data_IF_898907951206
#
_entry.id   IF_898907951206
#
_cell.length_a   1.000
_cell.length_b   1.000
_cell.length_c   1.000
_cell.angle_alpha   90.00
_cell.angle_beta   90.00
_cell.angle_gamma   90.00
#
_symmetry.space_group_name_H-M   'P 1'
#
loop_
_entity.id
_entity.type
_entity.pdbx_description
1 polymer ?
#
# COMPACT_ATOMS: atom_id res chain seq x y z
N UNK A 1 -15.44 -21.53 7.58
CA UNK A 1 -14.24 -21.87 8.18
C UNK A 1 -12.92 -22.40 7.56
N UNK A 2 -12.10 -21.05 7.18
CA UNK A 2 -11.17 -21.73 6.56
C UNK A 2 -9.76 -22.61 7.49
N UNK A 3 -9.44 -24.01 7.38
CA UNK A 3 -8.19 -24.27 8.36
C UNK A 3 -6.73 -23.69 7.52
N UNK A 4 -5.95 -23.18 8.44
CA UNK A 4 -5.28 -22.63 7.96
C UNK A 4 -3.76 -23.57 7.45
N UNK A 5 -3.95 -24.71 7.92
CA UNK A 5 -3.04 -25.56 7.54
C UNK A 5 -3.44 -26.51 6.53
N UNK A 6 -4.65 -26.48 6.08
CA UNK A 6 -4.97 -27.39 4.71
C UNK A 6 -5.60 -25.92 3.54
N UNK A 7 -5.33 -24.57 4.17
CA UNK A 7 -5.47 -23.70 2.61
C UNK A 7 -4.58 -23.62 1.71
N UNK A 8 -5.28 -23.43 0.55
CA UNK A 8 -4.52 -23.53 -0.57
C UNK A 8 -4.56 -22.10 -1.23
N UNK A 9 -4.07 -21.25 -1.78
CA UNK A 9 -3.89 -19.73 -1.84
C UNK A 9 -4.46 -19.85 -3.01
N UNK A 10 -4.54 -21.20 -4.25
CA UNK A 10 -5.04 -20.64 -5.34
C UNK A 10 -4.86 -21.79 -6.18
N UNK A 11 -4.72 -21.60 -7.73
CA UNK A 11 -4.27 -22.43 -8.59
C UNK A 11 -3.83 -21.69 -9.89
N UNK A 12 -2.62 -22.09 -10.35
CA UNK A 12 -2.15 -22.09 -11.90
C UNK A 12 -3.18 -22.91 -12.81
N UNK A 13 -3.68 -21.78 -13.67
CA UNK A 13 -4.50 -21.78 -15.21
C UNK A 13 -3.80 -21.65 -16.51
N UNK A 14 -4.03 -22.33 -17.58
CA UNK A 14 -3.34 -21.69 -18.77
C UNK A 14 -4.70 -21.03 -19.55
N UNK A 15 -3.70 -19.77 -20.26
CA UNK A 15 -4.51 -18.87 -20.44
C UNK A 15 -4.74 -19.46 -22.22
N UNK A 16 -5.49 -18.89 -23.41
CA UNK A 16 -5.70 -19.15 -24.80
C UNK A 16 -4.36 -19.31 -25.39
N UNK A 17 -3.53 -17.91 -24.66
CA UNK A 17 -2.07 -17.77 -25.84
C UNK A 17 -1.16 -18.73 -25.07
N UNK A 18 -1.31 -19.87 -24.50
CA UNK A 18 -0.53 -20.77 -23.58
C UNK A 18 0.32 -20.48 -22.66
N UNK A 19 0.82 -18.99 -22.05
CA UNK A 19 1.10 -18.66 -20.29
C UNK A 19 -0.12 -18.99 -19.61
N UNK A 20 1.04 -19.58 -18.72
CA UNK A 20 0.32 -19.42 -17.37
C UNK A 20 -0.36 -18.35 -16.28
N UNK A 21 -0.95 -18.53 -15.04
CA UNK A 21 -1.54 -17.27 -14.79
C UNK A 21 -2.14 -17.82 -13.44
N UNK A 22 -2.16 -17.59 -12.14
CA UNK A 22 -2.48 -18.03 -10.81
C UNK A 22 -3.98 -17.27 -10.67
N UNK A 23 -4.70 -18.03 -9.91
CA UNK A 23 -5.75 -17.78 -9.98
C UNK A 23 -6.04 -17.61 -8.34
N UNK A 24 -6.22 -17.07 -7.79
CA UNK A 24 -6.02 -17.07 -6.13
C UNK A 24 -7.10 -17.55 -5.46
N UNK A 25 -7.66 -18.14 -4.67
CA UNK A 25 -9.02 -18.71 -3.77
C UNK A 25 -9.22 -17.24 -2.87
N UNK A 26 -10.41 -17.32 -2.48
CA UNK A 26 -10.94 -15.93 -1.48
C UNK A 26 -10.70 -16.28 -0.23
N UNK A 27 -10.09 -15.16 0.52
CA UNK A 27 -9.70 -15.49 1.63
C UNK A 27 -11.13 -14.81 2.87
N UNK A 28 -12.39 -14.18 2.33
CA UNK A 28 -12.77 -13.72 3.19
C UNK A 28 -13.91 -14.71 4.19
N UNK A 29 -13.46 -15.74 4.64
CA UNK A 29 -14.29 -16.74 6.09
C UNK A 29 -13.23 -16.49 7.25
N UNK A 30 -13.66 -17.20 7.97
CA UNK A 30 -12.99 -17.29 9.23
C UNK A 30 -12.23 -18.27 9.31
N UNK A 31 -10.98 -17.89 9.92
CA UNK A 31 -9.94 -18.64 10.02
C UNK A 31 -9.99 -19.28 11.30
N UNK A 32 -9.26 -20.77 11.22
CA UNK A 32 -9.18 -21.39 12.22
C UNK A 32 -7.47 -22.44 11.94
N UNK A 33 -6.92 -21.86 13.23
CA UNK A 33 -5.79 -22.79 13.06
C UNK A 33 -5.24 -23.33 14.98
N UNK A 34 -4.32 -24.13 14.50
CA UNK A 34 -4.23 -25.07 15.83
C UNK A 34 -2.70 -25.34 15.75
N UNK A 35 -1.55 -24.10 15.48
CA UNK A 35 -0.40 -24.10 15.83
C UNK A 35 0.16 -23.36 16.64
N UNK A 36 0.98 -23.70 17.49
CA UNK A 36 1.34 -23.27 18.79
C UNK A 36 2.80 -21.85 18.72
N UNK A 37 3.22 -21.74 17.71
CA UNK A 37 3.97 -21.22 16.80
C UNK A 37 3.09 -20.09 16.59
N UNK A 38 1.83 -19.71 15.47
CA UNK A 38 0.85 -18.43 15.75
C UNK A 38 0.45 -18.13 16.58
N UNK A 39 0.04 -18.93 17.78
CA UNK A 39 -0.12 -18.51 19.00
C UNK A 39 0.88 -17.25 19.49
N UNK A 40 1.92 -18.44 19.95
CA UNK A 40 2.71 -17.32 20.78
C UNK A 40 3.60 -16.07 19.77
N UNK A 41 3.34 -15.77 18.72
CA UNK A 41 3.64 -14.56 17.48
C UNK A 41 2.55 -14.04 17.90
N UNK A 42 1.26 -14.39 18.13
CA UNK A 42 -0.02 -13.66 17.95
C UNK A 42 0.62 -12.54 19.56
N UNK A 43 0.49 -13.51 20.56
CA UNK A 43 0.62 -13.22 22.13
C UNK A 43 1.87 -11.85 21.80
N UNK A 44 3.33 -12.19 21.46
CA UNK A 44 4.05 -11.35 21.35
C UNK A 44 4.06 -10.13 20.73
N UNK A 45 3.26 -10.30 19.65
CA UNK A 45 2.67 -9.28 18.62
C UNK A 45 1.45 -7.88 19.79
N UNK A 46 0.91 -8.70 20.27
CA UNK A 46 -0.03 -7.81 21.19
C UNK A 46 0.72 -7.13 22.27
N UNK A 47 1.57 -8.06 22.67
CA UNK A 47 2.71 -7.09 24.30
C UNK A 47 3.23 -5.60 23.16
N UNK A 48 4.05 -6.37 22.06
CA UNK A 48 4.61 -5.28 21.46
C UNK A 48 3.55 -4.05 20.79
N UNK A 49 2.46 -4.25 20.88
CA UNK A 49 1.44 -3.43 20.26
C UNK A 49 1.35 -2.43 21.52
N UNK A 50 1.27 -3.18 23.06
CA UNK A 50 0.70 -2.53 23.88
C UNK A 50 1.72 -1.98 24.50
N UNK A 51 3.38 -2.36 24.58
CA UNK A 51 4.37 -1.37 24.64
C UNK A 51 3.84 -0.30 23.67
N UNK A 52 4.09 -0.04 22.32
CA UNK A 52 3.87 1.11 21.66
C UNK A 52 3.03 2.12 22.03
N UNK A 53 1.83 1.66 22.15
CA UNK A 53 0.77 2.47 22.48
C UNK A 53 0.86 3.24 23.80
N UNK A 54 1.73 2.47 24.97
CA UNK A 54 2.32 3.28 26.34
C UNK A 54 3.30 4.37 25.55
N UNK A 55 4.46 3.81 24.82
CA UNK A 55 5.02 5.02 24.36
C UNK A 55 4.90 6.07 23.30
N UNK A 56 3.58 5.60 23.09
CA UNK A 56 2.69 6.84 21.97
C UNK A 56 2.35 7.98 22.90
N UNK A 57 2.10 7.74 24.30
CA UNK A 57 1.65 8.68 25.13
C UNK A 57 2.15 9.79 25.68
N UNK A 58 3.78 9.05 26.01
CA UNK A 58 4.61 9.85 26.38
C UNK A 58 5.34 10.88 25.11
N UNK A 59 4.88 10.91 24.16
CA UNK A 59 5.18 11.71 22.88
C UNK A 59 4.57 12.79 22.87
N UNK A 60 5.34 14.17 23.24
CA UNK A 60 4.26 15.59 23.78
C UNK A 60 4.12 16.20 22.37
N UNK A 61 4.43 15.42 21.24
CA UNK A 61 3.12 16.18 19.58
C UNK A 61 2.97 14.62 19.03
N UNK A 62 2.42 13.85 19.22
CA UNK A 62 1.91 12.70 18.76
C UNK A 62 1.29 13.05 17.15
N UNK A 63 1.13 13.76 16.78
CA UNK A 63 0.63 14.21 15.38
C UNK A 63 1.56 14.51 14.27
N UNK A 64 2.13 15.75 15.25
CA UNK A 64 3.79 15.96 14.27
C UNK A 64 4.64 14.41 13.90
N UNK A 65 4.49 13.90 15.43
CA UNK A 65 5.70 12.42 15.47
C UNK A 65 4.48 11.57 14.20
N UNK A 66 3.20 11.51 13.99
CA UNK A 66 2.66 10.32 12.89
C UNK A 66 3.00 11.40 11.43
N UNK A 67 3.42 12.52 11.47
CA UNK A 67 3.38 13.44 10.48
C UNK A 67 4.56 12.65 9.86
N UNK A 68 5.85 13.31 10.00
CA UNK A 68 7.21 12.56 10.04
C UNK A 68 7.55 11.47 9.88
N UNK A 69 6.84 10.32 10.05
CA UNK A 69 6.36 8.73 10.17
C UNK A 69 5.87 8.41 8.43
N UNK A 70 4.84 9.32 8.32
CA UNK A 70 3.99 9.46 6.97
C UNK A 70 4.78 10.01 6.12
N UNK A 71 5.67 10.94 5.98
CA UNK A 71 6.29 11.63 4.79
C UNK A 71 7.29 10.85 4.98
N UNK A 72 8.17 9.90 6.01
CA UNK A 72 9.18 9.11 5.82
C UNK A 72 8.58 7.56 4.96
N UNK A 73 7.77 7.05 4.88
CA UNK A 73 7.07 6.16 4.64
C UNK A 73 6.99 6.52 3.05
N UNK A 74 6.31 7.69 2.63
CA UNK A 74 6.07 8.01 1.46
C UNK A 74 7.32 8.37 0.53
N UNK A 75 8.35 8.95 0.81
CA UNK A 75 9.67 8.88 0.60
C UNK A 75 10.43 7.60 0.32
N UNK A 76 10.39 7.05 1.42
CA UNK A 76 10.73 5.32 1.01
C UNK A 76 10.39 4.35 0.19
N UNK A 77 8.90 4.57 -0.05
CA UNK A 77 7.76 4.07 -0.73
C UNK A 77 8.25 4.08 -2.50
N UNK A 78 7.89 5.66 -2.47
CA UNK A 78 8.30 5.76 -3.57
C UNK A 78 9.17 5.94 -4.44
N UNK A 79 10.69 6.30 -3.51
CA UNK A 79 12.00 5.42 -4.16
C UNK A 79 12.14 4.22 -4.87
N UNK A 80 11.43 3.23 -4.38
CA UNK A 80 11.05 1.67 -4.60
C UNK A 80 10.37 1.92 -6.12
N UNK A 81 10.05 2.95 -6.44
CA UNK A 81 9.28 2.91 -8.11
C UNK A 81 10.05 3.76 -9.13
N UNK A 82 10.98 4.56 -8.03
CA UNK A 82 12.21 5.16 -8.60
C UNK A 82 12.12 7.05 -8.59
N UNK A 83 11.37 6.89 -7.69
CA UNK A 83 11.32 8.55 -7.57
C UNK A 83 12.76 9.05 -6.50
N UNK A 84 13.22 10.04 -6.47
CA UNK A 84 14.62 10.99 -6.05
C UNK A 84 14.83 11.31 -4.75
N UNK A 85 13.31 12.01 -4.69
CA UNK A 85 13.16 12.99 -3.58
C UNK A 85 13.31 12.25 -1.96
N UNK A 86 13.97 13.31 -1.50
CA UNK A 86 14.43 12.80 -0.26
C UNK A 86 13.65 13.80 1.07
N UNK A 87 13.44 12.99 2.10
CA UNK A 87 12.42 13.64 3.51
C UNK A 87 12.70 14.49 3.53
N UNK A 88 14.14 15.69 3.10
CA UNK A 88 14.01 17.08 3.48
C UNK A 88 12.96 17.92 2.43
N UNK A 89 13.83 17.47 1.51
CA UNK A 89 12.79 17.91 0.50
C UNK A 89 11.06 17.96 0.54
N UNK A 90 10.61 16.44 0.90
CA UNK A 90 9.21 16.26 0.51
C UNK A 90 8.76 17.26 2.16
N UNK A 91 9.12 17.91 2.90
CA UNK A 91 8.90 18.94 3.99
C UNK A 91 8.88 20.44 3.85
N UNK A 92 9.24 20.63 2.11
CA UNK A 92 9.64 21.74 1.76
C UNK A 92 8.21 22.61 1.03
N UNK A 93 8.57 23.58 0.17
CA UNK A 93 7.04 23.84 0.13
C UNK A 93 7.40 23.54 -1.76
N UNK A 94 7.03 23.58 -2.92
CA UNK A 94 6.62 23.49 -4.34
C UNK A 94 7.38 24.42 -4.76
N UNK A 95 7.41 25.87 -4.26
CA UNK A 95 8.44 26.76 -4.99
C UNK A 95 9.94 26.91 -4.36
N UNK A 96 10.53 26.11 -3.31
CA UNK A 96 11.55 25.61 -2.89
C UNK A 96 12.02 24.78 -3.86
N UNK A 97 11.21 24.02 -4.40
CA UNK A 97 11.75 22.16 -5.48
C UNK A 97 12.40 22.81 -6.89
N UNK A 98 13.36 22.52 -6.86
CA UNK A 98 14.06 22.54 -8.50
C UNK A 98 13.23 22.19 -9.28
N UNK A 99 12.74 22.41 -10.69
CA UNK A 99 12.03 22.30 -11.65
C UNK A 99 12.09 20.60 -12.15
N UNK A 100 13.48 20.23 -12.29
CA UNK A 100 13.93 18.94 -12.61
C UNK A 100 13.25 18.27 -11.48
N UNK A 101 12.92 17.93 -10.25
CA UNK A 101 12.67 17.39 -9.05
C UNK A 101 11.05 16.98 -8.81
N UNK A 102 10.60 18.22 -9.23
CA UNK A 102 9.13 18.43 -8.82
C UNK A 102 8.15 17.24 -9.24
N UNK A 103 8.38 16.76 -10.23
CA UNK A 103 7.40 15.53 -10.68
C UNK A 103 7.87 14.31 -9.59
N UNK A 104 9.30 14.11 -9.18
CA UNK A 104 8.84 13.13 -7.92
C UNK A 104 8.72 13.66 -6.64
N UNK A 105 8.84 15.01 -6.08
CA UNK A 105 8.27 15.61 -5.15
C UNK A 105 7.00 15.54 -5.43
N UNK A 106 6.02 15.83 -6.43
CA UNK A 106 4.63 15.52 -6.60
C UNK A 106 4.41 14.58 -6.55
N UNK A 107 4.63 13.37 -6.82
CA UNK A 107 4.28 12.04 -6.38
C UNK A 107 4.84 11.76 -4.82
N UNK A 108 5.02 12.29 -4.48
CA UNK A 108 5.73 11.61 -2.51
C UNK A 108 4.44 12.89 -2.42
N UNK A 109 4.41 14.05 -2.94
CA UNK A 109 2.99 14.82 -2.10
C UNK A 109 1.81 14.10 -2.30
N UNK A 110 1.56 13.66 -3.11
CA UNK A 110 0.18 12.71 -3.41
C UNK A 110 0.02 11.52 -2.50
N UNK A 111 1.49 11.16 -2.27
CA UNK A 111 1.12 9.66 -1.47
C UNK A 111 0.74 10.53 0.21
N UNK A 112 1.40 11.54 0.45
CA UNK A 112 0.95 11.94 1.79
C UNK A 112 -0.32 12.21 1.53
N UNK A 113 -0.59 12.97 0.64
CA UNK A 113 -1.98 13.13 0.73
C UNK A 113 -3.12 12.13 0.15
N UNK A 114 -2.95 11.32 -0.18
CA UNK A 114 -4.04 9.72 -0.52
C UNK A 114 -3.83 9.11 1.08
N UNK A 115 -2.71 8.81 1.87
CA UNK A 115 -2.82 8.14 2.97
C UNK A 115 -3.53 9.20 4.29
N UNK A 116 -3.15 10.27 4.32
CA UNK A 116 -3.84 11.04 5.08
C UNK A 116 -5.58 11.32 4.83
N UNK A 117 -5.68 10.90 3.53
CA UNK A 117 -7.07 11.36 3.59
C UNK A 117 -7.95 10.20 3.38
N UNK A 118 -7.05 8.72 3.54
CA UNK A 118 -7.37 7.37 2.99
C UNK A 118 -7.60 7.46 5.42
N UNK A 119 -6.82 7.59 6.19
CA UNK A 119 -6.94 7.51 7.36
C UNK A 119 -8.32 8.56 7.90
N UNK A 120 -8.46 9.68 7.28
CA UNK A 120 -9.65 10.46 7.25
C UNK A 120 -11.18 9.89 6.95
N UNK A 121 -10.80 8.76 5.95
CA UNK A 121 -12.20 8.46 5.31
C UNK A 121 -12.25 7.18 6.33
N UNK A 122 -11.46 6.94 6.81
CA UNK A 122 -11.64 5.27 7.91
C UNK A 122 -12.78 5.47 9.09
N UNK A 123 -12.72 6.61 9.58
CA UNK A 123 -13.91 7.03 10.87
C UNK A 123 -15.10 6.96 10.12
N UNK A 124 -15.57 7.22 8.67
CA UNK A 124 -16.80 6.45 8.09
C UNK A 124 -16.83 5.64 7.52
N UNK A 125 -15.07 4.95 6.43
CA UNK A 125 -15.91 3.82 5.94
C UNK A 125 -14.55 2.96 6.05
N UNK A 126 -15.66 1.52 6.33
CA UNK A 126 -14.37 0.20 6.29
C UNK A 126 -13.35 0.32 5.10
N UNK A 127 -12.59 -0.85 5.30
CA UNK A 127 -11.65 -0.95 4.43
C UNK A 127 -11.89 -1.52 3.31
N UNK A 128 -12.21 -0.87 2.17
CA UNK A 128 -13.44 -1.21 0.88
C UNK A 128 -12.71 -1.30 -0.22
N UNK A 129 -12.92 -1.30 -1.32
CA UNK A 129 -12.90 -1.00 -2.63
C UNK A 129 -13.56 0.24 -2.97
N UNK A 130 -13.87 0.57 -2.33
CA UNK A 130 -14.31 2.31 -2.49
C UNK A 130 -13.19 3.00 -2.01
N UNK A 131 -12.91 3.15 -0.89
CA UNK A 131 -12.06 3.40 -0.21
C UNK A 131 -10.60 3.47 -1.11
N UNK A 132 -10.02 2.40 -1.42
CA UNK A 132 -8.80 2.08 -2.45
C UNK A 132 -8.87 2.72 -3.69
N UNK A 133 -9.96 3.23 -4.28
CA UNK A 133 -10.16 3.82 -5.55
C UNK A 133 -10.02 4.97 -5.34
N UNK A 134 -10.76 5.47 -3.92
CA UNK A 134 -10.85 7.19 -3.56
C UNK A 134 -9.13 7.55 -3.49
N UNK A 135 -8.44 6.73 -3.10
CA UNK A 135 -7.20 6.99 -2.35
C UNK A 135 -6.44 6.94 -3.42
N UNK A 136 -5.99 5.67 -4.56
CA UNK A 136 -5.60 5.51 -5.63
C UNK A 136 -5.73 6.63 -6.75
N UNK A 137 -7.25 7.28 -6.86
CA UNK A 137 -6.96 8.84 -7.59
C UNK A 137 -6.06 9.84 -7.37
N UNK A 138 -6.52 10.26 -6.12
CA UNK A 138 -5.59 10.92 -5.25
C UNK A 138 -3.96 11.04 -5.68
N UNK A 139 -3.70 9.84 -5.04
CA UNK A 139 -2.17 9.26 -5.40
C UNK A 139 -1.59 9.68 -7.17
N UNK A 140 -2.45 9.24 -8.18
CA UNK A 140 -1.71 9.33 -9.50
C UNK A 140 -2.63 10.76 -9.79
N UNK A 141 -2.87 11.87 -8.94
CA UNK A 141 -3.66 13.36 -9.36
C UNK A 141 -1.91 13.69 -10.12
N UNK A 142 -1.93 14.17 -11.80
CA UNK A 142 -1.16 15.01 -12.07
C UNK A 142 0.46 14.74 -12.19
N UNK A 143 0.81 13.35 -12.15
CA UNK A 143 1.95 12.56 -11.61
C UNK A 143 2.06 11.60 -12.93
N UNK A 144 2.78 10.56 -13.10
CA UNK A 144 2.82 9.21 -14.07
C UNK A 144 2.05 8.22 -13.38
N UNK A 145 1.15 7.79 -14.37
CA UNK A 145 0.06 7.34 -14.39
C UNK A 145 -0.98 8.07 -14.55
N UNK A 146 -1.20 8.68 -14.48
CA UNK A 146 -2.73 9.88 -14.62
C UNK A 146 -3.42 9.62 -15.48
N UNK A 147 -2.91 9.19 -16.61
CA UNK A 147 -3.64 8.44 -17.77
C UNK A 147 -3.84 7.29 -18.03
N UNK A 148 -3.83 6.49 -16.83
CA UNK A 148 -4.04 5.09 -16.42
C UNK A 148 -4.94 4.45 -15.62
N UNK A 149 -6.32 5.46 -16.32
CA UNK A 149 -7.48 5.64 -15.43
C UNK A 149 -7.64 5.43 -13.60
N UNK A 150 -6.82 6.46 -13.29
CA UNK A 150 -6.70 6.30 -11.84
C UNK A 150 -8.32 6.14 -10.89
N UNK A 151 -7.87 5.44 -9.80
CA UNK A 151 -9.33 4.88 -9.25
C UNK A 151 -10.07 3.68 -9.86
N UNK A 152 -9.70 3.49 -11.29
CA UNK A 152 -10.48 2.11 -11.89
C UNK A 152 -9.33 0.73 -11.23
N UNK A 153 -10.16 -0.11 -11.34
CA UNK A 153 -9.54 -1.42 -11.49
C UNK A 153 -9.75 -2.06 -12.84
N UNK A 154 -8.25 -2.51 -13.02
CA UNK A 154 -8.02 -3.31 -14.36
C UNK A 154 -9.05 -4.26 -14.83
N UNK A 155 -9.22 -4.03 -16.13
CA UNK A 155 -9.65 -4.87 -16.93
C UNK A 155 -9.65 -6.06 -18.11
N UNK A 156 -8.11 -5.62 -18.20
CA UNK A 156 -7.23 -6.20 -19.01
C UNK A 156 -6.37 -7.18 -18.07
N UNK A 157 -5.47 -8.30 -19.03
CA UNK A 157 -4.39 -9.21 -18.04
C UNK A 157 -3.39 -8.34 -18.12
N UNK A 158 -2.39 -8.23 -16.42
CA UNK A 158 -1.39 -7.83 -16.55
C UNK A 158 -0.04 -8.69 -16.28
N UNK A 159 1.27 -8.37 -16.77
CA UNK A 159 2.51 -9.55 -16.80
C UNK A 159 3.27 -8.67 -16.51
N UNK A 160 4.33 -9.54 -15.70
CA UNK A 160 5.81 -8.67 -15.17
C UNK A 160 6.93 -9.36 -15.97
N UNK A 161 7.87 -8.51 -16.90
CA UNK A 161 9.05 -9.12 -17.87
C UNK A 161 8.65 -9.13 -19.00
N UNK A 162 9.45 -9.70 -20.14
CA UNK A 162 8.67 -9.61 -21.03
C UNK A 162 7.90 -8.38 -22.06
N UNK A 163 7.49 -8.73 -23.57
CA UNK A 163 6.93 -7.82 -24.12
C UNK A 163 5.07 -8.53 -24.34
N UNK A 164 4.96 -9.33 -24.06
CA UNK A 164 3.92 -9.87 -23.76
C UNK A 164 3.34 -10.99 -22.75
N UNK A 165 1.89 -11.50 -22.38
CA UNK A 165 2.09 -12.14 -21.14
C UNK A 165 2.46 -14.07 -21.45
N UNK A 166 3.00 -14.29 -22.99
CA UNK A 166 3.93 -15.58 -23.49
C UNK A 166 5.21 -15.31 -23.06
N UNK A 167 5.49 -14.23 -23.05
CA UNK A 167 6.86 -14.42 -22.98
C UNK A 167 7.56 -13.46 -21.01
N UNK A 168 6.48 -13.65 -20.74
CA UNK A 168 6.99 -13.43 -19.10
C UNK A 168 6.45 -14.36 -18.26
#
# INVERSE_FOLDING_TARGET
MIELEKYKAGRCEKGTAGYKYFVPNTINSEWVWNNQQINNLLEKAAIKLGELNSYARLVPNIDLFIQLHVTKEAVVSSRIEGTQTEIAEALLSEAEISPERRDDWNEVKNYIKALNKAIKELEKLPISSRLIRKTHKILLNSVRGERKQPGEFRTSQNWIGGSSPADA
#
